data_IF_769070914968
#
_entry.id   IF_769070914968
#
_cell.length_a   1.000
_cell.length_b   1.000
_cell.length_c   1.000
_cell.angle_alpha   90.00
_cell.angle_beta   90.00
_cell.angle_gamma   90.00
#
_symmetry.space_group_name_H-M   'P 1'
#
loop_
_entity.id
_entity.type
_entity.pdbx_description
1 polymer ?
#
# COMPACT_ATOMS: atom_id res chain seq x y z
N UNK A 1 25.75 10.34 -2.74
CA UNK A 1 25.85 10.48 -4.25
C UNK A 1 24.26 11.33 -4.52
N UNK A 2 24.21 12.96 -4.75
CA UNK A 2 22.94 13.15 -5.48
C UNK A 2 23.33 13.17 -7.09
N UNK A 3 22.58 13.28 -7.85
CA UNK A 3 22.26 13.81 -9.42
C UNK A 3 22.73 15.20 -9.11
N UNK A 4 23.01 15.80 -9.77
CA UNK A 4 23.27 17.24 -9.66
C UNK A 4 23.39 17.88 -11.22
N UNK A 5 22.10 18.37 -11.90
CA UNK A 5 21.72 19.00 -13.22
C UNK A 5 22.32 20.58 -13.10
N UNK A 6 23.27 21.31 -13.90
CA UNK A 6 23.46 22.49 -13.90
C UNK A 6 23.63 22.78 -15.50
N UNK A 7 22.18 23.65 -15.37
CA UNK A 7 21.80 24.66 -17.42
C UNK A 7 22.24 25.58 -17.08
N UNK A 8 23.60 25.96 -17.64
CA UNK A 8 24.63 27.36 -18.27
C UNK A 8 23.83 27.50 -19.10
N UNK A 9 23.58 29.02 -19.58
CA UNK A 9 23.25 29.93 -20.38
C UNK A 9 24.69 29.91 -21.28
N UNK A 10 24.37 29.88 -22.49
CA UNK A 10 25.84 29.86 -23.23
C UNK A 10 25.66 31.59 -24.08
N UNK A 11 26.01 32.46 -24.14
CA UNK A 11 26.16 33.72 -25.24
C UNK A 11 25.80 33.34 -26.38
N UNK A 12 24.97 33.62 -27.39
CA UNK A 12 24.77 33.57 -28.45
C UNK A 12 25.64 33.80 -29.84
N UNK A 13 26.73 34.30 -29.31
CA UNK A 13 27.68 34.63 -30.41
C UNK A 13 29.18 34.08 -29.25
N UNK A 14 29.21 32.65 -29.48
CA UNK A 14 30.60 31.91 -28.97
C UNK A 14 31.77 32.11 -30.30
N UNK A 15 32.81 32.87 -30.08
CA UNK A 15 33.73 32.91 -30.90
C UNK A 15 34.76 32.08 -30.49
N UNK A 16 36.05 31.73 -30.59
CA UNK A 16 36.86 30.90 -30.17
C UNK A 16 37.43 31.21 -28.64
N UNK A 17 36.25 30.81 -27.88
CA UNK A 17 36.05 30.38 -26.24
C UNK A 17 36.32 30.09 -25.97
N UNK A 18 36.88 29.14 -25.36
CA UNK A 18 36.84 27.78 -24.62
C UNK A 18 35.95 27.77 -23.28
N UNK A 19 35.41 27.11 -23.20
CA UNK A 19 34.75 26.59 -21.98
C UNK A 19 35.20 25.52 -21.23
N UNK A 20 35.89 26.18 -20.20
CA UNK A 20 36.28 25.49 -19.08
C UNK A 20 35.46 25.38 -17.68
N UNK A 21 35.00 23.93 -17.32
CA UNK A 21 34.44 23.40 -16.28
C UNK A 21 35.32 22.93 -15.01
N UNK A 22 35.55 23.72 -14.26
CA UNK A 22 35.73 22.69 -13.22
C UNK A 22 35.08 22.09 -12.14
N UNK A 23 35.39 21.07 -11.69
CA UNK A 23 35.02 20.25 -10.34
C UNK A 23 36.14 20.65 -9.55
N UNK A 24 35.20 21.16 -8.45
CA UNK A 24 35.74 20.59 -7.15
C UNK A 24 35.17 19.48 -6.23
N UNK A 25 35.92 19.21 -5.65
CA UNK A 25 35.71 17.97 -4.54
C UNK A 25 36.36 17.25 -3.39
N UNK A 26 35.43 17.07 -2.37
CA UNK A 26 36.20 16.92 -0.79
C UNK A 26 37.02 15.91 -0.83
N UNK A 27 38.50 16.14 -0.81
CA UNK A 27 38.87 14.88 -0.36
C UNK A 27 38.10 13.74 -0.18
N UNK A 28 38.57 12.51 -0.78
CA UNK A 28 37.78 10.98 -0.86
C UNK A 28 36.29 10.92 -1.99
N UNK A 29 35.89 12.04 -1.79
CA UNK A 29 34.33 12.06 -2.82
C UNK A 29 34.96 11.29 -4.25
N UNK A 30 34.03 10.30 -4.66
CA UNK A 30 34.05 10.01 -6.18
C UNK A 30 33.05 10.63 -6.48
N UNK A 31 33.07 11.68 -7.57
CA UNK A 31 32.46 12.68 -8.96
C UNK A 31 32.37 11.77 -10.33
N UNK A 32 31.13 11.53 -10.42
CA UNK A 32 31.10 11.10 -11.72
C UNK A 32 30.28 11.97 -12.75
N UNK A 33 31.53 12.48 -13.88
CA UNK A 33 30.85 13.43 -14.78
C UNK A 33 30.53 12.88 -15.83
N UNK A 34 29.33 13.33 -15.98
CA UNK A 34 28.98 13.07 -17.47
C UNK A 34 29.24 14.08 -18.40
N UNK A 35 29.77 13.70 -19.94
CA UNK A 35 29.79 14.71 -20.95
C UNK A 35 28.45 15.84 -21.01
N UNK A 36 29.49 17.09 -20.82
CA UNK A 36 28.16 18.35 -21.14
C UNK A 36 27.47 17.95 -22.15
N UNK A 37 26.06 18.30 -22.58
CA UNK A 37 25.40 18.68 -23.70
C UNK A 37 25.32 19.83 -24.13
N UNK A 38 25.42 20.15 -25.60
CA UNK A 38 25.17 21.54 -25.86
C UNK A 38 23.90 21.33 -26.91
N UNK A 39 23.45 22.48 -26.58
CA UNK A 39 21.95 22.26 -27.73
C UNK A 39 21.06 23.62 -26.93
N UNK A 40 20.19 23.34 -27.95
CA UNK A 40 18.88 23.95 -28.23
C UNK A 40 18.18 23.62 -26.67
N UNK A 41 17.69 24.49 -25.41
CA UNK A 41 16.95 23.94 -24.31
C UNK A 41 15.73 22.65 -24.81
N UNK A 42 15.18 22.82 -25.68
CA UNK A 42 14.30 21.65 -26.06
C UNK A 42 15.01 20.45 -26.21
N UNK A 43 15.58 20.63 -26.77
CA UNK A 43 16.76 19.35 -27.32
C UNK A 43 17.31 18.72 -26.00
N UNK A 44 17.35 19.49 -24.63
CA UNK A 44 18.59 18.63 -23.61
C UNK A 44 17.31 18.53 -22.97
N UNK A 45 15.88 18.76 -22.49
CA UNK A 45 15.10 18.96 -21.75
C UNK A 45 14.68 17.67 -22.42
N UNK A 46 14.11 17.30 -23.65
CA UNK A 46 14.01 16.06 -24.19
C UNK A 46 14.81 14.96 -23.79
N UNK A 47 16.37 14.96 -24.30
CA UNK A 47 17.10 13.91 -23.55
C UNK A 47 17.34 13.78 -22.17
N UNK A 48 17.06 14.85 -21.24
CA UNK A 48 16.88 14.22 -19.90
C UNK A 48 15.72 13.37 -19.61
N UNK A 49 14.21 13.80 -19.87
CA UNK A 49 12.83 13.09 -20.00
C UNK A 49 13.22 11.31 -20.39
N UNK A 50 13.92 11.55 -21.56
CA UNK A 50 14.19 10.07 -22.08
C UNK A 50 15.30 9.18 -21.14
N UNK A 51 16.54 10.19 -20.60
CA UNK A 51 17.51 9.20 -19.23
C UNK A 51 16.73 9.00 -18.81
N UNK A 52 15.52 9.99 -17.70
CA UNK A 52 14.93 9.16 -16.23
C UNK A 52 13.83 8.88 -17.16
N UNK A 53 13.51 8.08 -18.40
CA UNK A 53 12.14 7.58 -18.40
C UNK A 53 11.24 6.53 -17.28
N UNK A 54 12.68 5.75 -17.42
CA UNK A 54 12.06 4.67 -16.22
C UNK A 54 11.88 5.12 -14.67
N UNK A 55 12.54 5.99 -14.69
CA UNK A 55 12.33 6.56 -12.81
C UNK A 55 10.64 7.40 -12.74
N UNK A 56 10.45 8.34 -13.96
CA UNK A 56 9.27 8.40 -13.93
C UNK A 56 7.74 7.35 -13.83
N UNK A 57 8.67 6.29 -15.09
CA UNK A 57 7.50 5.18 -15.10
C UNK A 57 7.39 4.58 -13.77
N UNK A 58 8.36 4.39 -12.75
CA UNK A 58 8.20 4.09 -11.93
C UNK A 58 7.71 4.99 -10.67
N UNK A 59 7.73 5.88 -10.38
CA UNK A 59 6.64 7.16 -10.06
C UNK A 59 5.53 7.35 -10.28
N UNK A 60 5.16 7.23 -11.29
CA UNK A 60 3.64 6.75 -11.90
C UNK A 60 3.51 5.42 -11.52
N UNK A 61 4.13 4.56 -11.52
CA UNK A 61 3.28 3.29 -11.06
C UNK A 61 2.83 3.40 -9.61
N UNK A 62 4.22 3.28 -8.92
CA UNK A 62 4.25 3.92 -7.30
C UNK A 62 3.10 4.68 -6.66
N UNK A 63 2.77 5.54 -7.67
CA UNK A 63 1.75 6.95 -7.13
C UNK A 63 0.21 6.22 -7.51
N UNK A 64 0.19 5.53 -8.58
CA UNK A 64 -1.08 5.00 -9.33
C UNK A 64 -1.79 3.98 -7.95
N UNK A 65 -0.92 2.89 -7.62
CA UNK A 65 -0.87 1.94 -7.29
C UNK A 65 -1.29 2.42 -5.48
N UNK A 66 -0.87 3.62 -5.19
CA UNK A 66 -0.95 4.25 -3.52
C UNK A 66 -2.02 4.90 -4.08
N UNK A 67 -2.64 5.48 -4.67
CA UNK A 67 -3.73 6.22 -4.83
C UNK A 67 -4.91 5.15 -4.82
N UNK A 68 -4.90 3.96 -5.32
CA UNK A 68 -5.61 2.78 -5.59
C UNK A 68 -5.44 2.07 -4.54
N UNK A 69 -4.62 1.79 -3.69
CA UNK A 69 -4.31 1.50 -1.99
C UNK A 69 -5.70 1.80 -1.57
N UNK A 70 -5.48 3.79 -1.63
CA UNK A 70 -6.04 4.39 -0.65
C UNK A 70 -8.05 4.48 -0.86
N UNK A 71 -7.89 4.13 -2.20
CA UNK A 71 -9.56 4.24 -2.48
C UNK A 71 -10.21 2.58 -1.94
N UNK A 72 -9.19 1.48 -2.09
CA UNK A 72 -9.55 0.47 -1.71
C UNK A 72 -9.50 0.51 0.15
N UNK A 73 -8.95 1.06 0.58
CA UNK A 73 -9.09 1.31 2.32
C UNK A 73 -10.51 2.12 2.55
N UNK A 74 -10.60 3.19 1.62
CA UNK A 74 -11.86 4.08 1.98
C UNK A 74 -13.11 3.34 1.51
N UNK A 75 -12.80 2.25 0.39
CA UNK A 75 -14.38 2.01 0.41
C UNK A 75 -14.24 0.11 1.30
N UNK A 76 -13.03 -0.24 1.60
CA UNK A 76 -13.62 -1.35 2.88
C UNK A 76 -14.02 -0.85 4.37
N UNK A 77 -13.42 0.57 4.91
CA UNK A 77 -14.05 1.43 5.59
C UNK A 77 -15.35 1.75 5.78
N UNK A 78 -15.70 1.90 4.86
CA UNK A 78 -16.68 2.22 4.53
C UNK A 78 -18.04 1.04 4.69
N UNK A 79 -17.54 -0.39 3.97
CA UNK A 79 -18.48 -1.52 4.45
C UNK A 79 -18.02 -2.32 5.43
N UNK A 80 -17.29 -1.42 6.51
CA UNK A 80 -17.30 -1.97 8.60
C UNK A 80 -15.90 -3.22 8.05
N UNK A 81 -15.28 -3.51 6.84
CA UNK A 81 -14.25 -4.08 6.80
C UNK A 81 -13.05 -3.82 6.88
N UNK A 82 -12.61 -3.07 8.26
CA UNK A 82 -11.36 -2.40 8.50
C UNK A 82 -10.18 -2.79 8.08
N UNK A 83 -9.52 -3.09 6.94
CA UNK A 83 -7.98 -3.63 6.71
C UNK A 83 -6.96 -2.58 6.53
N UNK A 84 -6.71 -2.02 7.87
CA UNK A 84 -5.63 -1.16 7.76
C UNK A 84 -4.12 -1.23 7.23
N UNK A 85 -3.97 -2.22 6.52
CA UNK A 85 -3.01 -2.52 5.90
C UNK A 85 -3.03 -2.07 4.53
N UNK A 86 -3.82 -1.78 3.90
CA UNK A 86 -4.12 -0.58 2.61
C UNK A 86 -3.53 0.63 3.06
N UNK A 87 -3.68 1.03 3.95
CA UNK A 87 -3.35 2.27 3.87
C UNK A 87 -1.84 2.62 4.74
N UNK A 88 -1.52 1.50 5.31
CA UNK A 88 0.10 1.33 5.58
C UNK A 88 1.04 0.91 3.84
N UNK A 89 0.20 0.40 2.91
CA UNK A 89 0.93 -0.07 1.49
C UNK A 89 1.01 1.36 1.07
N UNK A 90 -0.59 2.49 1.07
CA UNK A 90 -0.30 3.39 0.43
C UNK A 90 0.68 4.47 0.78
N UNK A 91 0.85 4.62 2.34
CA UNK A 91 1.81 5.72 2.94
C UNK A 91 3.20 5.20 2.28
N UNK A 92 3.64 3.51 2.19
CA UNK A 92 4.89 3.35 1.68
C UNK A 92 4.73 3.69 0.19
N UNK A 93 4.07 3.48 -0.18
CA UNK A 93 4.22 4.21 -1.72
C UNK A 93 4.18 5.13 -2.20
N UNK A 94 3.37 6.38 -1.41
CA UNK A 94 3.83 7.77 -1.29
C UNK A 94 5.37 8.00 -0.90
N UNK A 95 5.47 7.50 0.25
CA UNK A 95 7.41 7.73 0.83
C UNK A 95 8.38 7.23 -0.21
N UNK A 96 8.30 6.09 -1.35
CA UNK A 96 8.48 5.70 -2.26
C UNK A 96 8.56 6.95 -3.37
N UNK A 97 7.55 6.79 -3.61
CA UNK A 97 7.43 8.05 -4.76
C UNK A 97 8.52 9.17 -4.38
N UNK A 98 7.81 9.61 -3.16
CA UNK A 98 8.40 11.37 -2.79
C UNK A 98 10.16 10.90 -2.60
N UNK A 99 11.10 9.76 -2.31
CA UNK A 99 11.90 9.48 -2.44
C UNK A 99 12.50 9.60 -4.26
N UNK A 100 12.00 9.06 -5.01
CA UNK A 100 11.98 8.81 -6.20
C UNK A 100 12.18 9.90 -6.71
N UNK A 101 11.25 10.84 -6.89
CA UNK A 101 11.00 12.24 -7.48
C UNK A 101 12.46 13.38 -6.84
N UNK A 102 13.04 12.86 -5.54
CA UNK A 102 13.94 14.14 -5.44
C UNK A 102 15.00 12.95 -5.68
N UNK A 103 14.66 11.78 -5.49
CA UNK A 103 16.66 11.28 -5.73
C UNK A 103 16.55 11.15 -7.58
N UNK A 104 16.35 10.89 -8.40
CA UNK A 104 16.35 11.10 -9.38
C UNK A 104 16.84 12.84 -10.14
N UNK A 105 16.77 13.38 -9.54
CA UNK A 105 17.10 14.87 -9.69
C UNK A 105 15.76 15.15 -10.41
N UNK A 106 14.58 14.73 -11.14
CA UNK A 106 13.95 15.60 -11.43
C UNK A 106 13.31 16.37 -11.69
N UNK A 107 13.39 16.83 -10.20
CA UNK A 107 12.48 17.82 -9.60
C UNK A 107 13.91 19.16 -10.06
N UNK A 108 14.41 18.99 -9.96
CA UNK A 108 15.74 20.17 -10.97
C UNK A 108 15.94 20.78 -11.71
N UNK A 109 14.45 19.85 -12.77
CA UNK A 109 14.29 20.36 -14.06
C UNK A 109 13.64 21.69 -14.02
N UNK A 110 12.27 21.77 -13.16
CA UNK A 110 11.62 22.55 -12.43
C UNK A 110 12.07 23.82 -11.33
N UNK A 111 13.21 23.83 -11.40
CA UNK A 111 13.59 24.60 -10.27
C UNK A 111 14.82 24.59 -9.57
N UNK A 112 15.23 25.55 -9.11
CA UNK A 112 16.88 25.74 -8.50
C UNK A 112 17.17 24.71 -7.28
N UNK A 113 18.40 24.36 -7.15
CA UNK A 113 18.99 23.09 -6.50
C UNK A 113 18.65 23.63 -5.31
N UNK A 114 17.03 23.07 -4.51
CA UNK A 114 17.36 23.36 -3.20
C UNK A 114 17.91 22.31 -2.36
N UNK A 115 18.04 23.09 -0.99
CA UNK A 115 18.62 22.06 0.00
C UNK A 115 17.37 21.58 0.87
N UNK A 116 16.06 21.66 0.54
CA UNK A 116 15.18 20.84 0.89
C UNK A 116 15.37 19.80 0.33
N UNK A 117 14.68 19.87 -1.46
CA UNK A 117 14.49 18.70 -1.68
C UNK A 117 15.09 17.31 -1.52
N UNK A 118 16.97 17.95 -1.23
CA UNK A 118 17.67 16.94 -0.42
C UNK A 118 17.59 15.86 0.94
N UNK A 119 16.96 17.01 2.00
CA UNK A 119 16.54 16.86 3.26
C UNK A 119 14.97 16.06 2.67
N UNK A 120 13.87 16.63 1.79
CA UNK A 120 12.51 15.16 1.97
C UNK A 120 13.68 14.03 1.21
N UNK A 121 14.35 14.02 0.39
CA UNK A 121 14.68 12.79 -0.31
C UNK A 121 15.51 11.65 0.97
N UNK A 122 16.51 12.38 1.90
CA UNK A 122 16.53 11.71 2.84
C UNK A 122 15.61 11.40 4.46
N UNK A 123 15.02 12.08 4.31
CA UNK A 123 13.90 11.73 5.11
C UNK A 123 12.97 10.52 4.78
N UNK A 124 12.39 11.05 3.35
CA UNK A 124 11.52 10.17 2.88
C UNK A 124 12.05 8.58 2.53
N UNK A 125 13.59 8.50 2.24
CA UNK A 125 14.44 7.18 2.63
C UNK A 125 14.17 6.85 3.48
N UNK A 126 14.36 7.26 4.95
CA UNK A 126 15.04 6.81 6.19
C UNK A 126 13.07 6.21 6.91
N UNK A 127 12.20 7.03 6.46
CA UNK A 127 11.08 6.76 7.17
C UNK A 127 10.24 5.70 5.93
N UNK A 128 10.55 5.54 5.15
CA UNK A 128 9.49 4.55 4.05
C UNK A 128 9.16 3.45 4.67
N UNK A 129 10.10 2.30 5.28
CA UNK A 129 9.85 1.37 5.41
C UNK A 129 8.84 1.33 6.81
N UNK A 130 9.22 2.25 7.60
CA UNK A 130 7.56 2.56 8.82
C UNK A 130 6.37 1.69 8.46
N UNK A 131 5.40 2.37 7.37
CA UNK A 131 4.49 1.62 7.18
C UNK A 131 4.47 0.10 6.98
N UNK A 132 5.31 -0.47 6.32
CA UNK A 132 5.90 -1.72 5.94
C UNK A 132 6.07 -2.42 7.17
N UNK A 133 6.60 -1.72 8.37
CA UNK A 133 6.80 -2.73 9.93
C UNK A 133 5.35 -2.78 10.51
N UNK A 134 4.60 -1.63 10.09
CA UNK A 134 3.36 -1.17 10.75
C UNK A 134 2.32 -2.63 9.92
N UNK A 135 2.55 -2.70 8.45
CA UNK A 135 2.03 -3.68 8.17
C UNK A 135 2.25 -4.79 8.77
N UNK A 136 3.80 -5.43 8.92
CA UNK A 136 4.34 -6.24 9.46
C UNK A 136 3.53 -7.10 10.97
N UNK A 137 3.57 -5.74 11.70
CA UNK A 137 2.80 -5.83 12.96
C UNK A 137 1.06 -6.12 13.07
N UNK A 138 0.60 -5.90 11.51
CA UNK A 138 -0.83 -6.45 12.10
C UNK A 138 -1.10 -7.71 11.59
N UNK A 139 0.05 -8.15 10.90
CA UNK A 139 0.17 -9.40 10.34
C UNK A 139 0.36 -10.79 10.93
N UNK A 140 1.04 -10.22 12.39
CA UNK A 140 1.97 -11.58 13.08
C UNK A 140 1.25 -11.36 14.60
N UNK A 141 1.17 -12.52 15.29
CA UNK A 141 0.53 -12.39 16.99
C UNK A 141 1.17 -11.41 17.52
N UNK A 142 0.09 -11.36 18.50
CA UNK A 142 0.99 -10.24 19.30
C UNK A 142 1.63 -10.54 20.72
N UNK A 143 2.41 -11.94 20.50
CA UNK A 143 3.43 -12.34 21.35
C UNK A 143 4.50 -11.49 20.76
N UNK A 144 4.88 -11.52 19.71
CA UNK A 144 6.31 -10.65 18.66
C UNK A 144 5.89 -9.73 17.94
N UNK A 145 4.97 -8.65 18.54
CA UNK A 145 4.54 -7.80 17.74
C UNK A 145 5.61 -6.05 18.33
N UNK A 146 5.93 -7.05 19.06
CA UNK A 146 7.23 -5.78 20.32
C UNK A 146 8.53 -5.53 18.76
N UNK A 147 8.81 -6.25 18.53
CA UNK A 147 10.01 -6.72 17.25
C UNK A 147 9.21 -5.97 16.30
N UNK A 148 8.85 -5.39 15.42
CA UNK A 148 8.55 -4.58 14.75
C UNK A 148 8.59 -3.16 15.16
N UNK A 149 7.95 -3.20 16.37
CA UNK A 149 8.18 -2.21 17.10
C UNK A 149 9.35 -1.29 17.14
N UNK A 150 10.04 -2.15 17.86
CA UNK A 150 11.47 -1.95 18.26
C UNK A 150 12.18 -1.30 16.61
N UNK A 151 11.99 -1.79 16.06
CA UNK A 151 12.29 -1.38 14.48
C UNK A 151 12.15 0.21 13.82
N UNK A 152 10.41 0.36 14.73
CA UNK A 152 10.31 1.28 14.07
C UNK A 152 10.88 2.38 14.75
N UNK A 153 11.03 2.16 16.27
CA UNK A 153 11.83 2.85 17.07
C UNK A 153 13.04 3.22 17.12
N UNK A 154 13.68 2.38 16.35
CA UNK A 154 15.30 2.77 16.00
C UNK A 154 15.22 3.31 14.54
N UNK A 155 14.16 3.26 13.59
CA UNK A 155 14.60 3.83 12.39
C UNK A 155 14.21 5.48 12.59
N UNK A 156 13.69 5.94 13.63
CA UNK A 156 13.18 7.25 14.26
C UNK A 156 14.25 7.56 14.76
N UNK A 157 14.60 7.04 15.16
CA UNK A 157 16.14 7.03 16.56
C UNK A 157 17.46 7.56 15.60
N UNK A 158 17.38 6.59 14.29
CA UNK A 158 18.39 6.85 13.37
C UNK A 158 18.14 8.47 13.03
N UNK A 159 16.62 8.47 12.06
CA UNK A 159 16.37 9.75 11.27
C UNK A 159 16.39 11.04 12.14
N UNK A 160 16.36 10.82 13.58
CA UNK A 160 16.20 12.45 14.48
C UNK A 160 18.03 12.33 14.74
N UNK A 161 18.73 11.25 14.90
CA UNK A 161 20.43 11.65 14.99
C UNK A 161 20.67 12.01 13.84
N UNK A 162 20.45 11.27 12.34
CA UNK A 162 21.08 11.98 11.76
C UNK A 162 20.89 13.77 11.13
N UNK A 163 19.63 13.85 11.80
CA UNK A 163 19.03 15.23 11.58
C UNK A 163 20.12 16.00 12.32
N UNK A 164 20.04 15.67 13.92
CA UNK A 164 20.91 16.63 14.40
C UNK A 164 22.50 16.72 14.35
N UNK A 165 22.97 15.67 13.69
CA UNK A 165 24.34 15.41 13.10
C UNK A 165 24.80 16.49 12.01
N UNK A 166 23.30 16.62 10.98
CA UNK A 166 23.16 17.81 10.07
C UNK A 166 23.56 18.93 10.56
N UNK A 167 22.09 19.44 11.53
CA UNK A 167 21.85 20.74 11.90
C UNK A 167 23.13 21.08 12.95
N UNK A 168 23.72 20.49 13.72
CA UNK A 168 24.62 20.80 14.75
C UNK A 168 25.89 21.16 14.12
N UNK A 169 26.00 20.00 14.12
CA UNK A 169 27.86 19.41 13.74
C UNK A 169 27.88 19.51 11.83
N UNK A 170 27.26 20.12 11.29
CA UNK A 170 27.42 19.66 9.47
C UNK A 170 27.56 18.91 8.67
N UNK A 171 27.28 17.78 9.58
CA UNK A 171 27.72 16.29 8.36
C UNK A 171 26.43 15.77 7.92
N UNK A 172 27.18 15.84 6.95
CA UNK A 172 26.20 15.83 5.53
C UNK A 172 25.10 14.23 5.47
N UNK A 173 24.23 13.96 5.39
CA UNK A 173 23.87 12.70 5.15
C UNK A 173 24.31 11.70 4.87
N UNK A 174 24.86 12.21 3.34
CA UNK A 174 25.67 10.75 2.49
C UNK A 174 26.99 10.24 3.36
N UNK A 175 27.33 10.87 4.72
CA UNK A 175 29.11 10.71 5.35
C UNK A 175 28.25 9.62 6.22
N UNK A 176 26.58 9.83 6.92
CA UNK A 176 26.24 8.65 8.08
C UNK A 176 25.05 7.82 7.07
N UNK A 177 25.09 7.81 5.66
CA UNK A 177 24.26 7.00 4.80
C UNK A 177 24.52 5.38 5.03
N UNK A 178 25.91 4.75 5.44
CA UNK A 178 26.56 3.27 5.79
C UNK A 178 25.15 2.93 7.43
N UNK A 179 25.00 3.87 8.14
CA UNK A 179 24.40 3.62 9.18
C UNK A 179 23.11 3.24 8.53
N UNK A 180 22.39 4.25 8.15
CA UNK A 180 20.97 3.72 7.52
C UNK A 180 21.14 2.47 6.61
N UNK A 181 21.84 2.32 5.73
CA UNK A 181 21.88 1.19 4.83
C UNK A 181 21.66 -0.06 5.99
N UNK A 182 22.68 -0.28 6.70
CA UNK A 182 22.75 -1.46 8.08
C UNK A 182 21.71 -1.45 8.59
N UNK A 183 20.73 -0.46 9.16
CA UNK A 183 19.86 -0.32 9.85
C UNK A 183 18.94 -1.31 8.57
N UNK A 184 18.74 -0.71 7.85
CA UNK A 184 17.40 -1.13 6.52
C UNK A 184 18.13 -2.50 6.40
N UNK A 185 18.96 -2.67 6.23
CA UNK A 185 19.34 -4.34 5.98
C UNK A 185 19.10 -5.49 6.89
N UNK A 186 19.77 -4.85 8.53
CA UNK A 186 19.61 -5.40 9.47
C UNK A 186 18.02 -5.92 9.84
N UNK A 187 17.06 -4.99 9.46
CA UNK A 187 15.64 -4.47 9.80
C UNK A 187 15.26 -6.10 8.96
N UNK A 188 15.09 -5.64 7.59
CA UNK A 188 14.74 -6.50 6.52
C UNK A 188 15.36 -8.02 6.88
N UNK A 189 16.32 -8.52 7.56
CA UNK A 189 16.55 -9.93 7.84
C UNK A 189 16.02 -10.19 8.63
N UNK A 190 15.73 -9.64 9.77
CA UNK A 190 15.15 -9.47 11.50
C UNK A 190 13.62 -10.09 10.95
N UNK A 191 12.98 -9.33 9.91
CA UNK A 191 11.54 -9.18 9.81
C UNK A 191 11.88 -10.63 8.89
N UNK A 192 12.55 -11.09 7.82
CA UNK A 192 12.25 -12.34 7.11
C UNK A 192 12.47 -13.16 8.60
N UNK A 193 13.62 -13.54 9.23
CA UNK A 193 13.68 -14.64 10.27
C UNK A 193 12.08 -14.32 11.39
N UNK A 194 11.23 -13.49 11.68
CA UNK A 194 10.56 -13.28 12.47
C UNK A 194 9.13 -13.87 11.43
N UNK A 195 9.14 -13.52 10.16
CA UNK A 195 8.33 -13.80 9.70
C UNK A 195 8.24 -15.92 9.18
N UNK A 196 9.43 -16.01 8.83
CA UNK A 196 9.79 -17.75 8.47
C UNK A 196 9.06 -18.63 9.89
N UNK A 197 9.64 -17.33 11.37
CA UNK A 197 9.34 -18.76 12.77
C UNK A 197 8.02 -18.45 13.09
N UNK A 198 7.28 -17.28 12.30
CA UNK A 198 5.83 -17.23 12.96
C UNK A 198 4.97 -17.75 11.81
N UNK A 199 5.56 -18.31 10.17
CA UNK A 199 4.63 -18.83 9.70
C UNK A 199 4.91 -20.43 10.23
N UNK A 200 5.79 -20.99 10.54
CA UNK A 200 6.35 -22.27 11.00
C UNK A 200 5.19 -22.37 11.77
N UNK A 201 4.84 -21.75 12.48
CA UNK A 201 4.16 -21.50 14.13
C UNK A 201 2.48 -21.49 13.50
N UNK A 202 2.08 -20.89 12.37
CA UNK A 202 0.61 -20.66 12.37
C UNK A 202 0.44 -21.28 10.90
N UNK A 203 0.64 -21.28 9.92
CA UNK A 203 0.89 -21.68 8.90
C UNK A 203 -0.30 -21.07 8.27
N UNK A 204 -0.44 -19.49 8.45
CA UNK A 204 -1.15 -18.78 8.38
C UNK A 204 -0.37 -18.14 6.57
N UNK A 205 -1.60 -18.30 5.48
CA UNK A 205 -0.85 -17.87 3.89
C UNK A 205 -0.79 -16.61 4.01
N UNK A 206 -1.30 -14.99 4.99
CA UNK A 206 -0.95 -14.44 4.89
C UNK A 206 0.54 -13.95 5.33
N UNK A 207 0.92 -14.67 6.47
CA UNK A 207 2.81 -14.74 7.09
C UNK A 207 3.08 -15.17 5.77
N UNK A 208 2.80 -16.13 5.11
CA UNK A 208 3.43 -16.98 3.89
C UNK A 208 3.82 -15.96 3.28
N UNK A 209 2.88 -15.02 2.83
CA UNK A 209 2.99 -14.00 1.55
C UNK A 209 3.62 -12.91 1.70
N UNK A 210 3.40 -12.42 3.66
CA UNK A 210 4.68 -11.10 3.34
C UNK A 210 5.86 -11.90 4.08
N UNK A 211 6.42 -13.25 4.00
CA UNK A 211 7.86 -13.67 3.88
C UNK A 211 8.02 -13.76 2.71
N UNK A 212 7.29 -14.09 1.53
CA UNK A 212 7.88 -13.72 -0.01
C UNK A 212 7.93 -12.75 -0.41
N UNK A 213 7.27 -11.47 0.08
CA UNK A 213 7.25 -10.43 -0.08
C UNK A 213 8.68 -10.05 0.50
N UNK A 214 9.15 -9.79 1.31
CA UNK A 214 10.17 -9.66 2.34
C UNK A 214 11.35 -10.17 2.12
N UNK A 215 10.89 -11.71 1.12
CA UNK A 215 12.12 -12.00 0.24
C UNK A 215 12.87 -11.17 -0.69
N UNK A 216 11.86 -11.21 -1.72
CA UNK A 216 12.15 -10.47 -2.76
C UNK A 216 12.65 -8.74 -2.46
N UNK A 217 12.09 -8.00 -1.46
CA UNK A 217 12.61 -6.77 -1.15
C UNK A 217 14.08 -6.81 -0.40
N UNK A 218 14.78 -8.22 0.00
CA UNK A 218 15.84 -8.51 0.65
C UNK A 218 16.46 -8.86 -0.06
N UNK A 219 16.58 -9.83 -1.32
CA UNK A 219 17.40 -10.07 -2.44
C UNK A 219 17.79 -8.67 -3.27
N UNK A 220 16.33 -7.87 -3.77
CA UNK A 220 16.75 -6.69 -4.32
C UNK A 220 17.65 -5.57 -3.68
N UNK A 221 17.47 -5.42 -2.28
CA UNK A 221 18.04 -4.89 -1.40
C UNK A 221 19.09 -4.90 -1.24
N UNK A 222 20.19 -6.40 -1.02
CA UNK A 222 21.58 -6.84 -1.27
C UNK A 222 22.06 -6.66 -3.12
N UNK A 223 21.73 -6.88 -3.44
CA UNK A 223 21.78 -6.48 -5.22
C UNK A 223 22.45 -5.24 -5.11
N UNK A 224 21.06 -4.28 -4.77
CA UNK A 224 21.27 -2.54 -4.96
C UNK A 224 22.68 -2.33 -3.82
N UNK A 225 22.77 -2.67 -2.85
CA UNK A 225 23.71 -2.26 -1.77
C UNK A 225 24.94 -2.67 -2.36
N UNK A 226 25.25 -3.80 -3.22
CA UNK A 226 26.24 -4.83 -3.46
C UNK A 226 27.04 -3.61 -4.76
N UNK A 227 25.72 -3.43 -5.51
CA UNK A 227 26.07 -2.12 -6.79
C UNK A 227 26.39 -0.81 -6.39
N UNK A 228 25.97 -0.33 -4.89
CA UNK A 228 26.45 0.99 -4.77
C UNK A 228 27.71 0.58 -3.81
N UNK A 229 27.90 0.04 -3.14
CA UNK A 229 29.00 -0.27 -2.18
C UNK A 229 30.48 -0.77 -2.35
N UNK A 230 30.21 -1.88 -3.44
CA UNK A 230 31.58 -3.10 -4.06
C UNK A 230 31.55 -1.99 -5.55
N UNK A 231 30.54 -2.19 -6.18
CA UNK A 231 30.88 -2.27 -7.85
C UNK A 231 30.91 -0.32 -8.42
N UNK A 232 30.27 0.30 -7.17
CA UNK A 232 29.99 1.70 -7.54
C UNK A 232 29.57 2.07 -8.67
N UNK A 233 28.22 0.95 -9.61
CA UNK A 233 27.52 1.10 -10.61
C UNK A 233 26.30 2.37 -10.17
N UNK A 234 25.72 3.09 -10.85
CA UNK A 234 24.75 4.28 -10.80
C UNK A 234 23.16 3.01 -10.84
N UNK A 235 23.17 2.34 -11.76
CA UNK A 235 21.87 1.75 -12.16
C UNK A 235 21.14 0.65 -10.34
N UNK A 236 21.94 0.91 -9.46
CA UNK A 236 21.47 0.61 -8.03
C UNK A 236 20.02 0.87 -7.62
N UNK A 237 19.85 2.31 -8.29
CA UNK A 237 18.35 2.54 -7.79
C UNK A 237 17.52 1.73 -8.65
N UNK A 238 17.59 1.47 -10.16
CA UNK A 238 16.28 0.71 -10.86
C UNK A 238 16.60 -0.13 -10.53
N UNK A 239 17.34 -1.14 -9.80
CA UNK A 239 17.09 -2.22 -9.52
C UNK A 239 16.44 -2.16 -8.13
N UNK A 240 16.45 -1.13 -7.20
CA UNK A 240 16.03 -1.48 -5.95
C UNK A 240 14.57 -0.72 -6.04
N UNK A 241 14.24 0.00 -7.08
CA UNK A 241 12.64 0.55 -6.97
C UNK A 241 12.08 -0.51 -7.66
N UNK A 242 12.36 -1.68 -8.89
CA UNK A 242 12.10 -2.45 -9.43
C UNK A 242 11.40 -3.51 -8.32
N UNK A 243 12.14 -3.54 -7.40
CA UNK A 243 12.64 -4.69 -6.55
C UNK A 243 11.21 -4.53 -5.40
N UNK A 244 11.07 -3.20 -4.84
CA UNK A 244 9.74 -2.49 -4.55
C UNK A 244 8.85 -2.72 -5.17
N UNK A 245 8.62 -2.59 -6.49
CA UNK A 245 7.35 -2.64 -7.20
C UNK A 245 7.09 -3.78 -7.70
N UNK A 246 7.65 -4.95 -7.36
CA UNK A 246 7.49 -6.51 -7.09
C UNK A 246 7.37 -6.62 -6.02
N UNK A 247 7.76 -6.35 -4.91
CA UNK A 247 7.58 -6.71 -3.52
C UNK A 247 5.72 -5.88 -2.71
N UNK A 248 5.58 -4.81 -3.41
CA UNK A 248 4.19 -4.44 -3.39
C UNK A 248 3.37 -5.47 -4.64
N UNK A 249 3.79 -5.47 -5.38
CA UNK A 249 2.28 -6.10 -6.51
C UNK A 249 2.17 -7.64 -5.62
N UNK A 250 3.00 -8.09 -4.86
CA UNK A 250 2.60 -9.29 -3.89
C UNK A 250 2.16 -9.00 -3.34
N UNK A 251 2.47 -7.91 -2.71
CA UNK A 251 1.44 -7.70 -1.55
C UNK A 251 -0.03 -7.19 -1.65
N UNK A 252 0.25 -6.36 -2.71
CA UNK A 252 -1.07 -5.70 -2.92
C UNK A 252 -2.04 -7.10 -3.43
N UNK A 253 -1.82 -7.88 -4.19
CA UNK A 253 -2.38 -8.94 -4.78
C UNK A 253 -2.69 -9.84 -4.02
N UNK A 254 -1.81 -10.14 -2.83
CA UNK A 254 -2.77 -10.54 -1.86
C UNK A 254 -3.57 -10.17 -0.68
N UNK A 255 -3.74 -9.04 -0.67
CA UNK A 255 -4.33 -7.98 -0.07
C UNK A 255 -6.21 -7.93 -0.75
N UNK A 256 -6.17 -7.97 -1.98
CA UNK A 256 -7.07 -7.57 -2.42
C UNK A 256 -7.55 -9.33 -3.06
N UNK A 257 -7.05 -10.77 -2.39
CA UNK A 257 -7.43 -11.48 -2.77
C UNK A 257 -8.39 -12.24 -1.74
N UNK A 258 -7.74 -11.55 -0.70
CA UNK A 258 -8.51 -11.36 0.97
C UNK A 258 -9.71 -10.85 1.39
N UNK A 259 -9.45 -9.55 0.46
CA UNK A 259 -10.88 -8.50 0.69
C UNK A 259 -12.06 -9.24 -0.29
N UNK A 260 -11.39 -10.14 -1.63
CA UNK A 260 -12.62 -10.48 -2.46
C UNK A 260 -13.04 -11.69 -1.62
N UNK A 261 -12.33 -12.69 -0.48
CA UNK A 261 -12.70 -13.81 -0.22
C UNK A 261 -13.75 -13.18 0.95
N UNK A 262 -13.51 -12.17 1.80
CA UNK A 262 -14.10 -11.78 2.88
C UNK A 262 -15.64 -11.45 2.28
N UNK A 263 -15.67 -10.60 1.35
CA UNK A 263 -16.86 -10.10 0.41
C UNK A 263 -17.91 -11.27 0.27
N UNK A 264 -17.01 -12.11 -0.16
CA UNK A 264 -17.75 -13.70 -1.36
C UNK A 264 -18.56 -14.36 0.13
N UNK A 265 -17.65 -14.31 1.30
CA UNK A 265 -17.85 -14.95 2.27
C UNK A 265 -19.68 -14.16 2.84
N UNK A 266 -19.07 -12.82 2.98
CA UNK A 266 -20.45 -11.49 3.29
C UNK A 266 -21.57 -12.21 2.66
N UNK A 267 -21.43 -12.03 1.12
CA UNK A 267 -22.50 -12.47 0.55
C UNK A 267 -23.14 -13.95 0.49
N UNK A 268 -22.14 -14.79 1.16
CA UNK A 268 -23.00 -16.29 1.36
C UNK A 268 -23.66 -16.19 2.46
N UNK A 269 -22.94 -15.75 3.83
CA UNK A 269 -23.66 -15.69 4.63
C UNK A 269 -24.98 -15.17 4.75
N UNK A 270 -24.93 -13.91 3.99
CA UNK A 270 -26.14 -12.81 3.90
C UNK A 270 -27.16 -13.85 2.91
N UNK A 271 -27.07 -14.85 1.84
CA UNK A 271 -28.26 -15.96 1.19
C UNK A 271 -28.17 -16.71 2.11
N UNK A 272 -27.38 -17.26 2.57
CA UNK A 272 -28.05 -18.43 4.19
C UNK A 272 -28.71 -17.58 5.23
N UNK A 273 -28.63 -16.92 5.49
CA UNK A 273 -29.56 -15.67 6.23
C UNK A 273 -30.66 -15.68 5.49
N UNK A 274 -31.06 -15.25 4.41
CA UNK A 274 -32.46 -14.84 3.62
C UNK A 274 -32.99 -16.92 3.53
N UNK A 275 -32.44 -17.14 3.34
CA UNK A 275 -33.25 -18.81 2.83
C UNK A 275 -32.92 -19.50 4.12
N UNK A 276 -32.79 -19.05 5.45
CA UNK A 276 -33.22 -19.59 6.66
C UNK A 276 -34.25 -18.70 7.01
N UNK A 277 -34.66 -17.55 6.75
CA UNK A 277 -35.29 -16.63 7.35
C UNK A 277 -36.80 -16.08 5.97
N UNK A 278 -36.78 -16.67 4.84
CA UNK A 278 -38.08 -16.48 3.90
C UNK A 278 -38.06 -18.13 3.41
N UNK A 279 -39.01 -17.89 3.43
CA UNK A 279 -40.23 -18.93 2.53
C UNK A 279 -39.66 -19.08 0.88
N UNK A 280 -39.07 -20.40 0.46
CA UNK A 280 -38.66 -20.26 -1.01
C UNK A 280 -39.86 -20.50 -2.11
N UNK A 281 -41.14 -20.18 -1.76
CA UNK A 281 -41.69 -20.60 -2.86
C UNK A 281 -42.69 -19.12 -2.75
N UNK A 282 -42.81 -18.21 -1.42
CA UNK A 282 -43.48 -17.00 -1.48
C UNK A 282 -42.92 -15.92 -1.09
N UNK A 283 -41.15 -16.05 -1.12
CA UNK A 283 -40.63 -14.90 -0.39
C UNK A 283 -40.96 -14.00 0.74
N UNK A 284 -41.89 -14.80 1.57
CA UNK A 284 -42.60 -14.41 2.71
C UNK A 284 -41.43 -14.64 3.86
N UNK A 285 -41.47 -14.02 4.83
CA UNK A 285 -40.80 -14.02 6.56
C UNK A 285 -41.37 -15.80 6.42
N UNK A 286 -40.38 -17.00 7.48
CA UNK A 286 -40.92 -17.87 7.33
C UNK A 286 -41.41 -17.91 8.67
N UNK A 287 -41.71 -19.37 9.57
CA UNK A 287 -42.23 -19.09 10.92
C UNK A 287 -40.59 -18.71 11.56
N UNK A 288 -39.65 -19.34 11.28
CA UNK A 288 -38.27 -18.92 12.05
C UNK A 288 -38.19 -17.18 12.23
N UNK A 289 -38.50 -16.36 11.06
CA UNK A 289 -38.71 -15.20 11.45
C UNK A 289 -39.31 -14.75 12.16
N UNK A 290 -40.51 -15.39 12.27
CA UNK A 290 -41.83 -14.85 13.42
C UNK A 290 -41.04 -14.98 14.69
N UNK A 291 -40.58 -16.36 14.67
CA UNK A 291 -40.30 -16.51 16.46
C UNK A 291 -39.27 -15.38 16.53
N UNK A 292 -37.99 -15.09 16.35
CA UNK A 292 -37.33 -13.96 16.20
C UNK A 292 -37.79 -13.03 16.71
N UNK A 293 -38.50 -12.60 15.52
CA UNK A 293 -39.73 -11.24 16.19
C UNK A 293 -40.03 -10.87 17.13
N UNK A 294 -40.52 -12.41 17.66
CA UNK A 294 -41.16 -12.39 19.37
C UNK A 294 -40.20 -12.18 20.30
N UNK A 295 -39.47 -12.97 20.13
CA UNK A 295 -37.99 -12.82 20.83
C UNK A 295 -37.03 -11.10 21.45
N UNK A 296 -37.43 -10.42 19.99
CA UNK A 296 -37.40 -9.02 19.75
C UNK A 296 -37.84 -8.22 20.63
N UNK A 297 -38.93 -8.63 20.50
CA UNK A 297 -40.63 -7.71 21.24
C UNK A 297 -40.33 -8.32 23.01
N UNK A 298 -40.00 -9.43 23.11
CA UNK A 298 -39.71 -10.01 24.58
C UNK A 298 -38.71 -9.79 25.01
N UNK A 299 -37.32 -8.75 24.57
CA UNK A 299 -36.27 -8.36 25.25
C UNK A 299 -36.25 -6.81 24.83
N UNK A 300 -37.76 -6.07 24.21
CA UNK A 300 -38.10 -5.20 24.58
C UNK A 300 -37.47 -4.17 23.62
N UNK A 301 -36.46 -4.43 22.57
CA UNK A 301 -36.20 -4.11 21.50
C UNK A 301 -37.37 -3.33 20.21
N UNK A 302 -38.09 -3.86 20.65
CA UNK A 302 -39.46 -3.56 19.79
C UNK A 302 -40.46 -3.47 20.93
N UNK A 303 -41.21 -2.04 20.88
CA UNK A 303 -42.61 -1.67 22.09
C UNK A 303 -43.81 -2.38 21.58
N UNK A 304 -43.92 -3.14 22.43
CA UNK A 304 -45.91 -3.86 21.95
C UNK A 304 -46.66 -2.97 21.69
N UNK A 305 -47.00 -1.76 21.96
CA UNK A 305 -47.86 -0.84 21.81
C UNK A 305 -47.75 -0.38 20.30
N UNK A 306 -46.44 -0.60 19.39
CA UNK A 306 -46.45 -0.55 18.06
C UNK A 306 -46.63 -1.57 17.34
N UNK A 307 -47.04 -2.67 17.56
CA UNK A 307 -47.40 -3.81 17.40
C UNK A 307 -49.05 -4.48 16.79
N UNK A 308 -49.16 -4.50 15.33
CA UNK A 308 -50.36 -5.25 14.88
C UNK A 308 -50.31 -6.58 15.01
N UNK A 309 -50.83 -8.03 15.54
CA UNK A 309 -50.44 -9.04 14.74
C UNK A 309 -52.10 -8.95 14.36
N UNK A 310 -51.81 -9.80 12.96
CA UNK A 310 -53.01 -10.30 12.01
C UNK A 310 -52.74 -11.49 11.59
N UNK A 311 -53.95 -12.46 12.12
CA UNK A 311 -53.44 -13.93 11.94
C UNK A 311 -55.19 -14.34 10.72
N UNK A 312 -53.68 -14.80 9.73
CA UNK A 312 -55.04 -14.69 8.76
C UNK A 312 -55.06 -16.59 8.42
N UNK A 313 -55.82 -17.44 8.32
CA UNK A 313 -56.28 -18.71 8.08
C UNK A 313 -56.93 -19.00 6.73
N UNK A 314 -56.48 -19.65 5.87
CA UNK A 314 -57.18 -20.02 4.62
C UNK A 314 -57.90 -22.05 4.90
N UNK A 315 -59.67 -21.32 5.21
CA UNK A 315 -60.08 -22.56 4.79
C UNK A 315 -59.61 -23.33 3.57
N UNK A 316 -59.47 -24.73 3.99
CA UNK A 316 -59.13 -25.83 2.93
C UNK A 316 -58.32 -26.07 2.10
N UNK A 317 -56.76 -25.27 2.86
CA UNK A 317 -55.91 -25.20 1.51
C UNK A 317 -55.35 -26.43 0.98
N UNK A 318 -55.27 -27.69 1.91
CA UNK A 318 -54.76 -28.84 1.54
C UNK A 318 -55.58 -29.02 0.33
N UNK A 319 -57.11 -29.24 -0.07
CA UNK A 319 -57.70 -29.29 -0.79
C UNK A 319 -57.82 -28.50 -2.07
N UNK A 320 -57.23 -27.31 -2.37
CA UNK A 320 -57.00 -26.07 -2.98
C UNK A 320 -55.39 -26.60 -3.44
N UNK A 321 -54.56 -27.10 -2.91
CA UNK A 321 -53.01 -27.17 -3.63
C UNK A 321 -53.09 -28.87 -4.29
N UNK A 322 -54.03 -29.71 -3.34
CA UNK A 322 -54.08 -30.65 -4.32
C UNK A 322 -55.09 -30.53 -5.91
N UNK A 323 -55.39 -29.53 -6.10
CA UNK A 323 -56.45 -29.33 -7.25
C UNK A 323 -55.65 -28.52 -8.12
N UNK A 324 -55.06 -27.26 -7.95
CA UNK A 324 -54.13 -26.71 -8.62
C UNK A 324 -52.60 -26.41 -8.33
N UNK A 325 -52.25 -27.41 -8.04
CA UNK A 325 -50.78 -27.59 -7.58
C UNK A 325 -50.44 -26.59 -6.21
N UNK A 326 -48.98 -26.62 -5.87
CA UNK A 326 -48.59 -25.73 -4.55
C UNK A 326 -47.86 -24.77 -4.96
N UNK A 327 -48.00 -24.58 -6.06
CA UNK A 327 -46.93 -23.55 -7.14
C UNK A 327 -47.69 -22.31 -7.30
N UNK A 328 -48.60 -22.42 -8.01
CA UNK A 328 -49.80 -21.91 -8.37
C UNK A 328 -50.61 -20.97 -6.91
N UNK A 329 -50.92 -22.20 -6.56
CA UNK A 329 -51.32 -21.39 -4.93
C UNK A 329 -51.04 -19.92 -4.26
N UNK A 330 -49.34 -20.75 -4.15
CA UNK A 330 -48.26 -20.01 -3.63
C UNK A 330 -47.95 -18.08 -4.78
N UNK A 331 -48.34 -18.75 -5.83
CA UNK A 331 -48.27 -17.36 -6.81
C UNK A 331 -49.20 -16.26 -6.45
N UNK A 332 -50.44 -17.19 -7.00
CA UNK A 332 -51.52 -16.41 -6.56
C UNK A 332 -51.73 -15.32 -4.70
N UNK A 333 -50.86 -16.14 -4.07
CA UNK A 333 -50.88 -15.50 -2.71
C UNK A 333 -49.94 -14.32 -2.81
N UNK A 334 -49.02 -14.16 -3.79
CA UNK A 334 -48.12 -13.04 -3.71
C UNK A 334 -48.58 -12.07 -4.39
N UNK A 335 -49.91 -11.87 -5.09
CA UNK A 335 -50.38 -11.34 -6.21
C UNK A 335 -51.86 -10.77 -5.29
N UNK A 336 -52.24 -10.90 -4.26
CA UNK A 336 -52.72 -10.30 -4.17
C UNK A 336 -52.87 -9.14 -3.08
N UNK A 337 -53.17 -7.83 -3.87
CA UNK A 337 -52.81 -6.49 -3.26
C UNK A 337 -52.53 -6.73 -1.88
N UNK A 338 -51.32 -6.34 -1.62
CA UNK A 338 -51.22 -6.50 0.22
C UNK A 338 -51.37 -4.78 0.56
N UNK A 339 -52.66 -4.37 1.18
CA UNK A 339 -52.88 -3.37 1.61
C UNK A 339 -51.53 -2.90 2.49
N UNK A 340 -51.15 -1.98 2.21
CA UNK A 340 -49.63 -1.15 2.56
C UNK A 340 -50.41 -0.23 3.86
#
# INVERSE_FOLDING_TARGET
KGKIWADISLPEKIGQEVLSISYETKKNARLYVYAPMIGEFCFIFRQHLLGSFFSILMILGMTGLGLVSVIVFLYTRHRQIVEKKFLNVALFLILCSLWCIFDSGIYQMYGSQNAAGTLISFYAFMTMPVPMLLFVQNTVSESVRWIPQVWIFLLYANAVLQGFLYFLFRIPFIDTLFITHLLLFTGVVSMILLLWKEYRKTQEKEVNLCLKAFGVLGISGVIALVLYWVLSIYWYESIFQFGILLYIAVLFWGLLCKVSNNIQFCLEQEVYRRMSLEDRMTDMKNRKSFEMYIEEIQEGAILLENVLLLFVKIAELKKINDMSGRQTVSYTHLTLPTIR
#
